data_IF_458573375965
#
_entry.id   IF_458573375965
#
_cell.length_a   1.000
_cell.length_b   1.000
_cell.length_c   1.000
_cell.angle_alpha   90.00
_cell.angle_beta   90.00
_cell.angle_gamma   90.00
#
_symmetry.space_group_name_H-M   'P 1'
#
loop_
_entity.id
_entity.type
_entity.pdbx_description
1 polymer ?
#
# COMPACT_ATOMS: atom_id res chain seq x y z
N UNK A 1 3.97 -9.59 -4.95
CA UNK A 1 4.00 -7.99 -6.07
C UNK A 1 4.40 -6.89 -4.66
N UNK A 2 5.50 -6.76 -4.98
CA UNK A 2 6.51 -5.53 -3.98
C UNK A 2 7.26 -4.73 -5.41
N UNK A 3 6.02 -4.19 -6.35
CA UNK A 3 6.55 -3.04 -7.13
C UNK A 3 5.88 -2.29 -7.18
N UNK A 4 4.89 -1.90 -6.23
CA UNK A 4 3.60 -0.50 -6.28
C UNK A 4 5.12 0.32 -5.35
N UNK A 5 5.65 0.41 -4.51
CA UNK A 5 6.15 1.34 -3.60
C UNK A 5 7.35 1.66 -4.00
N UNK A 6 8.06 0.83 -4.85
CA UNK A 6 9.37 1.53 -5.48
C UNK A 6 9.19 2.14 -6.14
N UNK A 7 8.25 1.84 -7.63
CA UNK A 7 8.27 3.04 -8.64
C UNK A 7 7.69 4.06 -7.90
N UNK A 8 6.68 4.53 -6.66
CA UNK A 8 6.57 6.09 -6.62
C UNK A 8 7.68 6.59 -6.32
N UNK A 9 8.85 6.28 -5.41
CA UNK A 9 9.60 7.21 -5.12
C UNK A 9 10.49 7.78 -6.15
N UNK A 10 10.35 6.65 -7.23
CA UNK A 10 10.86 6.87 -8.57
C UNK A 10 10.20 8.27 -9.44
N UNK A 11 8.75 8.02 -9.35
CA UNK A 11 7.82 9.11 -9.71
C UNK A 11 8.24 10.24 -9.32
N UNK A 12 8.44 11.06 -7.83
CA UNK A 12 8.35 11.92 -7.20
C UNK A 12 9.97 12.61 -7.83
N UNK A 13 10.72 11.72 -7.77
CA UNK A 13 12.02 11.86 -8.10
C UNK A 13 11.81 12.60 -9.88
N UNK A 14 11.75 11.73 -10.48
CA UNK A 14 11.42 12.23 -11.83
C UNK A 14 10.26 13.73 -12.14
N UNK A 15 9.39 13.78 -11.30
CA UNK A 15 8.68 14.90 -11.63
C UNK A 15 9.04 16.23 -10.96
N UNK A 16 9.49 16.18 -9.78
CA UNK A 16 10.34 16.86 -9.46
C UNK A 16 12.17 17.68 -10.54
N UNK A 17 12.54 16.58 -11.44
CA UNK A 17 13.06 16.53 -11.87
C UNK A 17 12.87 17.37 -13.26
N UNK A 18 11.95 16.85 -13.58
CA UNK A 18 11.03 17.46 -15.30
C UNK A 18 9.97 19.19 -14.42
N UNK A 19 9.75 19.38 -13.17
CA UNK A 19 8.72 20.21 -13.74
C UNK A 19 9.07 21.01 -11.89
N UNK A 20 10.10 20.50 -11.37
CA UNK A 20 10.48 21.86 -10.29
C UNK A 20 9.46 21.93 -9.20
N UNK A 21 10.07 22.40 -8.22
CA UNK A 21 9.29 22.46 -7.41
C UNK A 21 8.27 23.70 -7.27
N UNK A 22 8.68 24.44 -7.68
CA UNK A 22 7.35 25.78 -7.85
C UNK A 22 6.06 25.73 -9.12
N UNK A 23 5.96 24.15 -9.48
CA UNK A 23 5.11 23.78 -10.13
C UNK A 23 3.89 22.93 -9.63
N UNK A 24 2.21 22.85 -9.83
CA UNK A 24 1.39 22.26 -9.42
C UNK A 24 1.49 20.79 -9.56
N UNK A 25 2.37 20.63 -10.69
CA UNK A 25 2.35 19.01 -11.15
C UNK A 25 3.13 18.10 -9.74
N UNK A 26 4.78 19.17 -9.29
CA UNK A 26 5.04 18.62 -8.33
C UNK A 26 4.50 18.59 -7.59
N UNK A 27 3.64 19.70 -6.25
CA UNK A 27 2.78 19.60 -5.61
C UNK A 27 2.27 18.10 -5.56
N UNK A 28 1.38 17.69 -6.94
CA UNK A 28 0.52 16.80 -6.91
C UNK A 28 1.32 15.43 -6.75
N UNK A 29 2.53 15.18 -7.16
CA UNK A 29 3.41 13.98 -6.86
C UNK A 29 4.13 14.26 -5.38
N UNK A 30 3.49 15.51 -4.85
CA UNK A 30 4.06 15.05 -3.09
C UNK A 30 2.99 14.51 -2.66
N UNK A 31 1.89 15.37 -2.73
CA UNK A 31 0.53 14.70 -1.93
C UNK A 31 0.45 13.40 -2.52
N UNK A 32 0.53 12.78 -3.48
CA UNK A 32 1.06 11.30 -3.64
C UNK A 32 1.37 10.17 -3.12
N UNK A 33 2.75 10.93 -2.00
CA UNK A 33 3.62 10.18 -1.35
C UNK A 33 2.93 10.09 -0.13
N UNK A 34 2.18 11.44 0.42
CA UNK A 34 2.22 11.22 1.89
C UNK A 34 0.24 10.57 1.59
N UNK A 35 -0.28 10.36 0.54
CA UNK A 35 -1.18 9.30 0.97
C UNK A 35 -1.21 7.59 0.67
N UNK A 36 0.17 7.46 -0.36
CA UNK A 36 0.47 6.16 -0.46
C UNK A 36 0.89 5.62 0.40
N UNK A 37 1.62 5.96 1.04
CA UNK A 37 2.59 5.20 3.00
C UNK A 37 1.24 5.05 3.76
N UNK A 38 -0.07 5.73 4.06
CA UNK A 38 -1.03 5.50 5.03
C UNK A 38 -1.47 4.51 4.46
N UNK A 39 -2.51 4.73 3.32
CA UNK A 39 -2.77 3.49 2.54
C UNK A 39 -2.69 2.55 2.44
N UNK A 40 -1.15 1.87 1.99
CA UNK A 40 -0.02 0.64 2.21
C UNK A 40 -0.62 -0.07 3.71
N UNK A 41 0.10 0.91 4.52
CA UNK A 41 -0.18 0.95 6.10
C UNK A 41 -1.56 0.10 6.25
N UNK A 42 -2.76 0.95 5.79
CA UNK A 42 -4.33 0.21 6.08
C UNK A 42 -4.91 -0.86 5.53
N UNK A 43 -4.26 -1.09 4.04
CA UNK A 43 -4.16 -2.38 3.08
C UNK A 43 -3.43 -3.39 4.13
N UNK A 44 -2.57 -3.41 4.53
CA UNK A 44 -1.89 -4.22 5.48
C UNK A 44 -2.02 -4.71 6.47
N UNK A 45 -3.21 -3.61 7.29
CA UNK A 45 -3.74 -3.54 8.67
C UNK A 45 -4.89 -4.62 7.96
N UNK A 46 -5.85 -4.24 7.20
CA UNK A 46 -6.86 -5.07 6.35
C UNK A 46 -6.61 -6.50 6.40
N UNK A 47 -5.80 -6.79 6.21
CA UNK A 47 -5.20 -8.08 5.67
C UNK A 47 -4.48 -8.87 6.80
N UNK A 48 -3.94 -8.62 7.90
CA UNK A 48 -3.76 -8.95 8.42
C UNK A 48 -4.85 -9.21 10.00
N UNK A 49 -5.81 -8.42 9.97
CA UNK A 49 -7.62 -8.21 10.36
C UNK A 49 -8.10 -9.53 9.96
N UNK A 50 -7.88 -10.11 8.68
CA UNK A 50 -8.54 -11.24 7.77
C UNK A 50 -7.73 -12.23 7.95
N UNK A 51 -7.26 -12.49 8.85
CA UNK A 51 -5.78 -13.72 9.10
C UNK A 51 -7.12 -14.75 9.74
N UNK A 52 -7.57 -14.26 10.63
CA UNK A 52 -8.37 -15.27 11.52
C UNK A 52 -9.93 -16.42 10.53
N UNK A 53 -10.26 -15.37 9.18
CA UNK A 53 -11.25 -16.02 8.45
C UNK A 53 -10.13 -17.25 7.69
N UNK A 54 -9.21 -17.13 7.34
CA UNK A 54 -8.06 -18.25 6.86
C UNK A 54 -8.50 -19.64 7.81
N UNK A 55 -8.13 -19.34 8.98
CA UNK A 55 -7.99 -20.29 10.35
C UNK A 55 -9.40 -21.05 9.99
N UNK A 56 -10.41 -20.48 10.67
CA UNK A 56 -11.67 -21.26 10.39
C UNK A 56 -12.07 -21.85 9.16
N UNK A 57 -11.56 -21.76 8.37
CA UNK A 57 -11.77 -22.97 6.74
C UNK A 57 -10.94 -24.11 6.76
N UNK A 58 -9.37 -23.60 7.19
CA UNK A 58 -8.83 -25.04 7.50
C UNK A 58 -8.74 -25.72 8.32
N UNK A 59 -9.94 -24.77 9.99
CA UNK A 59 -10.64 -26.06 11.30
C UNK A 59 -11.65 -27.00 10.89
N UNK A 60 -12.59 -26.42 10.16
CA UNK A 60 -13.61 -26.98 9.56
C UNK A 60 -13.14 -28.14 8.63
N UNK A 61 -11.83 -27.92 7.55
CA UNK A 61 -11.53 -28.89 6.64
C UNK A 61 -11.00 -30.11 7.64
N UNK A 62 -10.42 -29.59 8.64
CA UNK A 62 -9.84 -31.26 9.32
C UNK A 62 -10.42 -31.52 10.43
N UNK A 63 -11.52 -31.25 10.45
CA UNK A 63 -12.88 -31.87 11.30
C UNK A 63 -12.79 -31.93 12.34
N UNK A 64 -12.04 -31.35 13.27
CA UNK A 64 -11.34 -31.28 14.46
C UNK A 64 -12.71 -29.95 15.39
N UNK A 65 -13.36 -31.07 15.59
CA UNK A 65 -14.63 -30.29 16.41
C UNK A 65 -14.48 -29.89 17.94
N UNK A 66 -14.75 -28.38 18.24
CA UNK A 66 -14.19 -28.25 19.71
C UNK A 66 -14.98 -29.06 20.60
#
# INVERSE_FOLDING_TARGET
MIGTSNFFKLAVAVAISLFGLNSGATLATVVGVLVEVPVMLTLVKVANKTIGWFYEDVLEGYGFEK
#
